data_IF_325611837348
#
_entry.id   IF_325611837348
#
_cell.length_a   1.000
_cell.length_b   1.000
_cell.length_c   1.000
_cell.angle_alpha   90.00
_cell.angle_beta   90.00
_cell.angle_gamma   90.00
#
_symmetry.space_group_name_H-M   'P 1'
#
loop_
_entity.id
_entity.type
_entity.pdbx_description
1 polymer ?
#
# COMPACT_ATOMS: atom_id res chain seq x y z
N UNK A 1 -37.93 -1.92 10.04
CA UNK A 1 -36.79 -1.62 9.86
C UNK A 1 -35.89 -1.41 9.02
N UNK A 2 -35.87 0.08 8.77
CA UNK A 2 -35.29 0.88 7.28
C UNK A 2 -33.89 -0.32 7.35
N UNK A 3 -33.72 -0.69 5.99
CA UNK A 3 -32.28 -1.37 5.61
C UNK A 3 -31.58 -0.56 4.90
N UNK A 4 -30.64 0.24 5.42
CA UNK A 4 -29.25 1.24 5.24
C UNK A 4 -28.75 0.25 3.89
N UNK A 5 -29.31 0.68 3.11
CA UNK A 5 -28.55 0.21 1.49
C UNK A 5 -27.08 0.99 1.38
N UNK A 6 -26.14 0.11 2.08
CA UNK A 6 -25.01 0.97 1.93
C UNK A 6 -23.65 0.43 1.94
N UNK A 7 -23.43 0.89 0.32
CA UNK A 7 -22.23 0.15 -0.72
C UNK A 7 -21.51 0.29 0.41
N UNK A 8 -20.75 -1.40 0.27
CA UNK A 8 -19.39 -2.36 0.40
C UNK A 8 -18.77 -2.64 -0.53
N UNK A 9 -17.55 -3.18 0.14
CA UNK A 9 -16.39 -3.60 -1.11
C UNK A 9 -16.64 -5.35 -0.62
N UNK A 10 -16.34 -6.45 -1.35
CA UNK A 10 -16.36 -7.46 -0.26
C UNK A 10 -15.36 -8.41 -1.08
N UNK A 11 -13.85 -8.80 -0.05
CA UNK A 11 -12.74 -9.42 -0.65
C UNK A 11 -12.87 -10.55 -0.44
N UNK A 12 -13.14 -11.24 -1.49
CA UNK A 12 -13.24 -12.99 -0.76
C UNK A 12 -11.89 -13.62 -1.33
N UNK A 13 -11.52 -14.22 0.35
CA UNK A 13 -9.69 -14.45 0.24
C UNK A 13 -9.70 -15.77 -0.60
N UNK A 14 -8.58 -15.51 -1.36
CA UNK A 14 -7.51 -17.01 -2.12
C UNK A 14 -7.69 -17.62 -1.28
N UNK A 15 -7.81 -19.60 -1.06
CA UNK A 15 -6.90 -20.23 0.12
C UNK A 15 -5.58 -20.39 0.01
N UNK A 16 -5.09 -19.37 1.30
CA UNK A 16 -3.94 -18.61 1.34
C UNK A 16 -3.45 -19.70 3.29
N UNK A 17 -2.96 -19.59 3.46
CA UNK A 17 -1.83 -20.22 4.91
C UNK A 17 -2.95 -19.20 5.84
N UNK A 18 -3.53 -20.17 6.63
CA UNK A 18 -4.30 -19.43 7.89
C UNK A 18 -3.71 -18.14 8.90
N UNK A 19 -2.39 -18.58 9.03
CA UNK A 19 -1.57 -17.17 9.36
C UNK A 19 -1.20 -16.28 9.00
N UNK A 20 -1.63 -16.29 7.34
CA UNK A 20 -1.26 -14.40 6.71
C UNK A 20 -2.87 -14.38 6.90
N UNK A 21 -3.74 -14.70 7.04
CA UNK A 21 -5.49 -14.08 6.75
C UNK A 21 -5.32 -13.55 8.31
N UNK A 22 -4.85 -14.51 9.48
CA UNK A 22 -5.07 -13.91 10.71
C UNK A 22 -4.31 -13.21 10.95
N UNK A 23 -3.69 -12.48 10.30
CA UNK A 23 -2.32 -11.01 10.46
C UNK A 23 -3.07 -10.25 9.76
N UNK A 24 -3.27 -10.45 8.20
CA UNK A 24 -4.18 -9.25 7.79
C UNK A 24 -5.35 -8.71 8.59
N UNK A 25 -6.00 -10.00 9.21
CA UNK A 25 -7.34 -9.60 9.69
C UNK A 25 -6.98 -8.50 11.14
N UNK A 26 -6.05 -8.98 12.18
CA UNK A 26 -5.49 -8.40 13.44
C UNK A 26 -4.53 -7.39 13.05
N UNK A 27 -4.02 -7.49 11.89
CA UNK A 27 -3.51 -5.70 11.13
C UNK A 27 -4.32 -4.88 10.86
N UNK A 28 -5.96 -5.22 10.26
CA UNK A 28 -6.80 -4.37 10.31
C UNK A 28 -7.66 -3.66 11.17
N UNK A 29 -7.70 -4.97 12.32
CA UNK A 29 -8.12 -4.26 13.27
C UNK A 29 -7.64 -3.30 14.61
N UNK A 30 -6.25 -3.32 14.34
CA UNK A 30 -5.18 -2.48 15.06
C UNK A 30 -5.21 -1.35 14.88
N UNK A 31 -5.43 -1.07 12.96
CA UNK A 31 -5.47 0.45 11.94
C UNK A 31 -7.06 0.72 12.13
N UNK A 32 -8.12 0.27 12.78
CA UNK A 32 -9.29 0.38 12.75
C UNK A 32 -9.32 1.89 13.55
N UNK A 33 -10.49 2.51 13.08
CA UNK A 33 -10.36 4.07 13.16
C UNK A 33 -8.87 5.15 12.53
N UNK A 34 -7.84 4.49 12.13
CA UNK A 34 -6.68 4.82 11.45
C UNK A 34 -6.83 6.44 10.39
N UNK A 35 -6.71 7.42 10.30
CA UNK A 35 -6.87 7.74 9.51
C UNK A 35 -6.27 7.55 8.10
N UNK A 36 -7.17 7.84 7.17
CA UNK A 36 -6.73 7.60 5.57
C UNK A 36 -6.38 5.72 5.31
N UNK A 37 -6.72 5.36 6.42
CA UNK A 37 -7.08 3.68 6.50
C UNK A 37 -7.85 2.79 5.94
N UNK A 38 -8.08 2.13 4.99
CA UNK A 38 -9.27 1.40 4.72
C UNK A 38 -9.87 0.80 5.95
N UNK A 39 -11.09 0.68 6.11
CA UNK A 39 -12.19 0.26 7.35
C UNK A 39 -12.26 -1.14 6.91
N UNK A 40 -12.27 -1.89 7.86
CA UNK A 40 -12.38 -3.47 8.04
C UNK A 40 -13.88 -3.24 9.13
N UNK A 41 -15.06 -3.27 8.30
CA UNK A 41 -16.83 -3.52 8.76
C UNK A 41 -16.77 -4.86 9.18
N UNK A 42 -16.25 -5.75 8.56
CA UNK A 42 -16.49 -7.65 9.32
C UNK A 42 -15.95 -8.35 7.99
N UNK A 43 -16.13 -9.49 9.00
CA UNK A 43 -15.25 -10.55 8.77
C UNK A 43 -16.06 -11.84 8.59
N UNK A 44 -16.71 -12.51 7.10
CA UNK A 44 -17.88 -13.05 7.10
C UNK A 44 -16.92 -14.98 6.75
N UNK A 45 -18.03 -16.18 7.32
CA UNK A 45 -17.23 -16.71 6.84
C UNK A 45 -18.23 -17.49 5.82
N UNK A 46 -17.88 -18.11 4.85
CA UNK A 46 -18.64 -19.01 3.56
C UNK A 46 -18.36 -19.95 4.16
N UNK A 47 -19.54 -20.88 4.33
CA UNK A 47 -19.67 -22.48 5.04
C UNK A 47 -19.68 -23.29 4.22
N UNK A 48 -19.79 -22.91 3.32
CA UNK A 48 -19.64 -24.28 2.11
C UNK A 48 -18.20 -24.37 1.95
N UNK A 49 -17.47 -23.40 1.35
CA UNK A 49 -15.97 -23.43 0.93
C UNK A 49 -15.07 -22.93 1.87
N UNK A 50 -15.48 -22.58 3.20
CA UNK A 50 -14.84 -22.35 4.32
C UNK A 50 -13.92 -21.24 4.01
N UNK A 51 -14.37 -20.69 3.44
CA UNK A 51 -13.46 -19.42 2.61
C UNK A 51 -14.09 -18.03 3.80
N UNK A 52 -12.58 -17.07 4.09
CA UNK A 52 -13.33 -16.28 4.88
C UNK A 52 -13.26 -15.20 4.14
N UNK A 53 -14.56 -14.12 3.34
CA UNK A 53 -14.67 -13.12 3.08
C UNK A 53 -14.45 -11.53 4.18
N UNK A 54 -13.21 -10.54 4.05
CA UNK A 54 -13.37 -9.46 4.39
C UNK A 54 -14.21 -8.05 3.67
N UNK A 55 -14.79 -7.61 4.50
CA UNK A 55 -16.05 -6.49 4.25
C UNK A 55 -15.32 -5.10 4.51
N UNK A 56 -15.24 -4.59 3.45
CA UNK A 56 -14.79 -3.09 3.31
C UNK A 56 -15.44 -2.25 3.25
N UNK A 57 -15.47 -0.60 3.80
CA UNK A 57 -16.08 0.63 3.67
C UNK A 57 -16.06 0.30 1.48
N UNK A 58 -16.54 1.18 1.15
CA UNK A 58 -16.56 1.59 -0.40
C UNK A 58 -15.91 2.82 -0.57
N UNK A 59 -15.14 3.00 -1.54
CA UNK A 59 -14.28 4.51 -1.39
C UNK A 59 -15.02 4.43 -3.06
N UNK A 60 -15.02 5.65 -3.68
CA UNK A 60 -15.90 5.90 -5.54
C UNK A 60 -14.57 6.17 -5.65
N UNK A 61 -13.17 5.46 -5.73
CA UNK A 61 -12.04 5.27 -6.82
C UNK A 61 -12.44 5.96 -8.19
N UNK A 62 -11.05 6.33 -8.51
CA UNK A 62 -10.78 6.45 -10.05
C UNK A 62 -9.89 6.07 -10.12
N UNK A 63 -9.61 5.20 -11.14
CA UNK A 63 -8.77 4.58 -11.62
C UNK A 63 -7.20 5.58 -11.60
N UNK A 64 -5.84 5.25 -11.19
CA UNK A 64 -5.02 6.30 -11.03
C UNK A 64 -4.46 6.33 -12.84
N UNK A 65 -4.29 5.43 -13.62
CA UNK A 65 -4.21 6.57 -14.85
C UNK A 65 -5.12 6.86 -15.32
N UNK A 66 -6.22 6.76 -15.23
CA UNK A 66 -7.38 8.49 -15.44
C UNK A 66 -6.83 9.50 -14.47
N UNK A 67 -6.85 9.68 -13.29
CA UNK A 67 -6.52 10.30 -12.47
C UNK A 67 -5.51 11.07 -12.33
N UNK A 68 -4.54 10.31 -12.14
CA UNK A 68 -2.74 10.65 -12.33
C UNK A 68 -2.95 12.35 -12.99
N UNK A 69 -2.69 12.00 -14.14
CA UNK A 69 -2.65 12.69 -15.51
C UNK A 69 -3.04 14.12 -15.60
N UNK A 70 -4.32 14.38 -14.60
CA UNK A 70 -5.05 15.45 -14.70
C UNK A 70 -5.01 16.05 -12.86
N UNK A 71 -3.92 15.39 -12.24
CA UNK A 71 -3.60 16.24 -10.55
C UNK A 71 -2.64 17.27 -11.60
N UNK A 72 -3.15 18.51 -10.62
CA UNK A 72 -2.57 19.39 -10.37
C UNK A 72 -1.24 19.81 -9.31
N UNK A 73 -0.40 19.92 -9.61
CA UNK A 73 0.45 20.58 -8.49
C UNK A 73 0.00 20.26 -7.10
N UNK A 74 -0.83 21.36 -6.26
CA UNK A 74 -1.52 20.84 -5.63
C UNK A 74 -2.25 20.04 -4.82
N UNK A 75 -2.68 19.59 -5.91
CA UNK A 75 -3.55 17.87 -5.50
C UNK A 75 -2.38 17.11 -5.63
N UNK A 76 -1.50 16.97 -6.32
CA UNK A 76 -0.57 15.95 -5.37
C UNK A 76 0.48 16.08 -4.37
N UNK A 77 0.65 17.29 -3.97
CA UNK A 77 1.00 17.86 -2.77
C UNK A 77 -0.04 16.75 -1.43
N UNK A 78 -1.67 17.41 -2.23
CA UNK A 78 -2.30 17.06 -1.46
C UNK A 78 -2.23 15.28 -0.54
N UNK A 79 -2.68 14.45 -1.97
CA UNK A 79 -2.36 13.02 -1.64
C UNK A 79 -1.18 12.59 -1.72
N UNK A 80 -0.04 12.97 -1.59
CA UNK A 80 1.20 12.50 -0.79
C UNK A 80 1.37 12.81 0.39
N UNK A 81 0.65 14.18 0.95
CA UNK A 81 0.46 14.35 2.18
C UNK A 81 -0.57 13.35 2.81
N UNK A 82 -1.85 13.36 2.55
CA UNK A 82 -2.76 12.30 2.97
C UNK A 82 -2.03 10.85 3.18
N UNK A 83 -1.69 10.34 1.98
CA UNK A 83 -0.94 8.99 1.84
C UNK A 83 0.10 8.99 3.45
N UNK A 84 0.94 10.18 3.18
CA UNK A 84 1.90 10.27 4.56
C UNK A 84 1.68 10.27 6.14
N UNK A 85 0.21 10.63 6.15
CA UNK A 85 -0.81 10.32 7.29
C UNK A 85 -1.14 8.78 7.68
N UNK A 86 -1.52 8.35 6.58
CA UNK A 86 -1.88 6.92 6.26
C UNK A 86 -0.47 5.85 7.09
N UNK A 87 0.47 6.23 6.49
CA UNK A 87 1.90 5.58 7.08
C UNK A 87 2.56 5.94 8.28
N UNK A 88 2.62 7.19 8.94
CA UNK A 88 2.61 7.73 9.97
C UNK A 88 1.65 6.96 10.80
N UNK A 89 0.22 6.84 10.92
CA UNK A 89 -0.61 5.90 11.79
C UNK A 89 0.08 4.62 11.77
N UNK A 90 0.08 3.74 10.74
CA UNK A 90 0.40 2.38 10.69
C UNK A 90 2.03 2.42 11.43
N UNK A 91 2.81 3.36 10.99
CA UNK A 91 4.44 2.60 11.55
C UNK A 91 4.63 3.63 12.97
N UNK A 92 3.55 4.24 13.78
CA UNK A 92 3.30 4.08 14.70
C UNK A 92 2.69 3.22 15.58
N UNK A 93 1.62 2.72 15.13
CA UNK A 93 1.08 1.38 15.65
C UNK A 93 1.79 -0.29 15.61
N UNK A 94 3.17 0.24 15.00
CA UNK A 94 4.10 -0.87 14.60
C UNK A 94 3.73 -2.17 13.52
N UNK A 95 3.10 -0.97 12.60
CA UNK A 95 3.08 -2.11 11.37
C UNK A 95 3.76 -1.03 10.29
N UNK A 96 4.21 -2.10 8.93
CA UNK A 96 4.83 -1.96 8.11
C UNK A 96 3.76 -2.31 7.01
N UNK A 97 3.40 -1.33 6.00
CA UNK A 97 2.28 -2.13 4.97
C UNK A 97 3.02 -2.80 3.96
N UNK A 98 4.23 -2.57 3.17
CA UNK A 98 5.20 -3.41 2.13
C UNK A 98 4.46 -3.68 1.24
N UNK A 99 3.37 -3.39 0.77
CA UNK A 99 3.43 -3.10 -0.87
C UNK A 99 2.79 -1.60 -1.36
N UNK A 100 3.22 -0.72 -0.69
CA UNK A 100 3.15 0.75 -1.02
C UNK A 100 2.75 1.23 -2.78
N UNK A 101 1.82 1.46 -3.51
CA UNK A 101 1.53 1.57 -5.08
C UNK A 101 0.55 2.32 -5.42
N UNK A 102 0.33 2.92 -6.71
CA UNK A 102 -0.85 3.52 -6.72
C UNK A 102 -2.11 2.53 -6.74
N UNK A 103 -2.14 1.32 -7.17
CA UNK A 103 -3.04 0.31 -6.93
C UNK A 103 -3.64 0.05 -5.80
N UNK A 104 -3.06 0.38 -4.89
CA UNK A 104 -3.11 0.34 -3.30
C UNK A 104 -3.59 1.24 -2.81
N UNK A 105 -3.44 2.63 -3.50
CA UNK A 105 -4.30 3.56 -3.25
C UNK A 105 -5.46 4.48 -3.29
N UNK A 106 -6.36 3.99 -3.23
CA UNK A 106 -7.65 5.07 -3.78
C UNK A 106 -8.36 6.24 -3.67
N UNK A 107 -8.19 7.20 -4.16
CA UNK A 107 -8.74 8.17 -4.11
C UNK A 107 -10.15 8.33 -5.09
N UNK A 108 -10.96 9.53 -4.11
CA UNK A 108 -12.10 9.83 -4.12
C UNK A 108 -11.60 11.07 -4.36
N UNK A 109 -11.54 11.44 -5.90
CA UNK A 109 -11.33 13.06 -5.92
C UNK A 109 -12.24 14.47 -5.84
N UNK A 110 -13.56 13.67 -5.86
CA UNK A 110 -14.82 14.59 -5.77
C UNK A 110 -15.15 14.90 -4.34
N UNK A 111 -14.33 13.74 -3.16
CA UNK A 111 -14.50 14.31 -1.89
C UNK A 111 -13.36 14.84 -1.10
N UNK A 112 -11.92 14.32 -2.04
CA UNK A 112 -10.75 14.47 -1.84
C UNK A 112 -10.21 13.45 -1.12
N UNK A 113 -11.42 12.30 -0.63
CA UNK A 113 -10.66 11.32 0.76
C UNK A 113 -9.73 10.61 -0.21
N UNK A 114 -8.95 9.94 0.58
CA UNK A 114 -7.56 8.56 0.37
C UNK A 114 -8.05 7.51 1.40
N UNK A 115 -7.24 6.55 0.83
CA UNK A 115 -7.30 5.23 1.61
C UNK A 115 -6.26 4.17 0.85
N UNK A 116 -5.44 3.89 1.73
CA UNK A 116 -4.93 2.77 1.61
C UNK A 116 -5.17 1.87 2.25
N UNK A 117 -4.93 0.65 1.07
CA UNK A 117 -5.72 -0.67 0.78
C UNK A 117 -4.75 -1.42 0.83
N UNK A 118 -5.00 -2.77 0.43
CA UNK A 118 -4.51 -4.14 0.90
C UNK A 118 -3.52 -4.32 1.90
N UNK A 119 -3.82 -4.66 3.14
CA UNK A 119 -2.52 -4.81 4.30
C UNK A 119 -2.19 -6.25 4.06
N UNK A 120 -2.48 -6.85 3.08
CA UNK A 120 -2.16 -8.88 2.91
C UNK A 120 -0.86 -8.70 3.16
N UNK A 121 -0.06 -8.21 2.47
CA UNK A 121 1.52 -7.92 2.78
C UNK A 121 2.08 -7.40 4.02
N UNK A 122 1.29 -6.60 4.68
CA UNK A 122 1.66 -5.49 5.68
C UNK A 122 2.16 -7.06 7.06
N UNK A 123 2.77 -6.37 7.79
CA UNK A 123 3.95 -7.31 8.79
C UNK A 123 3.93 -6.47 10.09
N UNK A 124 4.20 -6.89 11.63
CA UNK A 124 4.60 -5.85 12.73
C UNK A 124 5.62 -5.90 12.49
N UNK A 125 6.74 -4.82 12.80
CA UNK A 125 7.80 -4.47 13.38
C UNK A 125 8.42 -4.50 14.89
N UNK A 126 9.41 -5.34 14.44
CA UNK A 126 10.49 -6.26 15.67
C UNK A 126 11.56 -5.31 15.29
N UNK A 127 12.73 -5.12 16.64
CA UNK A 127 13.59 -4.42 16.12
C UNK A 127 14.37 -5.64 16.14
N UNK A 128 15.44 -5.72 14.61
CA UNK A 128 16.41 -7.16 14.78
C UNK A 128 16.12 -8.40 14.08
N UNK A 129 14.70 -8.24 13.93
CA UNK A 129 13.87 -9.61 13.26
C UNK A 129 14.29 -9.32 11.81
N UNK A 130 14.53 -10.57 11.03
CA UNK A 130 14.69 -10.72 9.42
C UNK A 130 13.25 -10.69 8.73
N UNK A 131 12.81 -10.04 7.84
CA UNK A 131 11.89 -10.36 7.42
C UNK A 131 11.72 -10.89 5.94
N UNK A 132 10.74 -11.27 5.32
CA UNK A 132 10.99 -12.01 3.35
C UNK A 132 11.39 -10.24 2.27
N UNK A 133 11.91 -10.61 1.83
CA UNK A 133 12.26 -9.10 1.07
C UNK A 133 11.24 -9.66 -0.32
N UNK A 134 10.49 -11.07 -0.83
CA UNK A 134 9.51 -11.04 -1.59
C UNK A 134 8.46 -10.57 -1.29
N UNK A 135 8.22 -9.20 -0.96
CA UNK A 135 7.33 -8.29 -1.08
C UNK A 135 6.91 -7.29 -1.62
N UNK A 136 6.16 -6.34 -1.74
CA UNK A 136 6.23 -5.13 -3.15
C UNK A 136 6.29 -5.17 -4.14
N UNK A 137 5.48 -4.52 -5.07
CA UNK A 137 5.47 -4.81 -6.60
C UNK A 137 6.76 -4.53 -7.17
N UNK A 138 7.71 -5.02 -7.80
CA UNK A 138 9.22 -4.70 -8.55
C UNK A 138 9.54 -3.25 -8.50
N UNK A 139 8.60 -1.90 -8.92
CA UNK A 139 8.76 -1.00 -9.54
C UNK A 139 8.86 0.21 -8.47
N UNK A 140 8.25 -0.48 -7.00
CA UNK A 140 8.18 0.18 -6.05
C UNK A 140 9.24 -1.01 -4.76
N UNK A 141 9.96 -1.64 -5.27
CA UNK A 141 10.76 -2.03 -4.26
C UNK A 141 12.34 -0.79 -3.58
N UNK A 142 12.11 -1.39 -2.57
CA UNK A 142 13.26 -0.89 -1.85
C UNK A 142 14.69 -1.24 -2.01
N UNK A 143 15.72 -0.42 -2.44
CA UNK A 143 16.81 -0.75 -2.34
C UNK A 143 17.20 -1.81 -1.70
N UNK A 144 16.67 -1.77 -0.20
CA UNK A 144 17.30 -3.43 0.55
C UNK A 144 16.41 -4.69 -0.01
N UNK A 145 15.13 -4.50 -0.27
CA UNK A 145 14.25 -5.97 -1.09
C UNK A 145 15.67 -6.48 -1.89
N UNK A 146 16.30 -5.72 -3.25
CA UNK A 146 16.54 -5.70 -4.26
C UNK A 146 18.08 -6.31 -3.70
N UNK A 147 18.97 -6.21 -2.62
CA UNK A 147 19.86 -6.68 -2.78
C UNK A 147 19.86 -7.71 -1.15
N UNK A 148 18.53 -8.01 -1.26
CA UNK A 148 18.32 -9.40 -0.33
C UNK A 148 18.49 -8.41 1.36
N UNK A 149 18.98 -7.36 1.63
CA UNK A 149 19.06 -7.07 3.26
C UNK A 149 17.16 -7.37 4.30
N UNK A 150 17.31 -8.31 4.89
CA UNK A 150 16.11 -8.48 5.64
C UNK A 150 15.99 -8.12 6.50
N UNK A 151 16.70 -7.61 7.29
CA UNK A 151 16.79 -6.37 8.25
C UNK A 151 16.07 -4.93 8.39
N UNK A 152 15.03 -4.50 7.38
CA UNK A 152 14.45 -3.34 7.22
C UNK A 152 12.92 -3.17 7.84
N UNK A 153 12.68 -1.97 7.55
CA UNK A 153 12.04 -1.51 8.78
C UNK A 153 10.79 -0.63 8.05
N UNK A 154 9.92 0.46 8.71
CA UNK A 154 9.14 1.15 8.25
C UNK A 154 9.69 1.97 6.72
N UNK A 155 10.99 2.53 7.01
CA UNK A 155 11.46 2.81 5.50
C UNK A 155 11.27 2.28 4.53
N UNK A 156 11.20 1.05 4.30
CA UNK A 156 11.20 0.56 3.16
C UNK A 156 9.16 1.03 2.40
N UNK A 157 8.54 1.57 3.32
CA UNK A 157 7.29 2.11 2.56
C UNK A 157 7.50 4.23 1.89
N UNK A 158 8.26 4.33 2.37
CA UNK A 158 8.65 5.63 2.09
C UNK A 158 9.40 5.38 0.81
N UNK A 159 10.40 4.73 0.98
CA UNK A 159 10.72 4.36 -0.53
C UNK A 159 9.96 4.49 -1.96
N UNK A 160 8.98 3.59 -1.63
CA UNK A 160 8.09 3.09 -1.82
C UNK A 160 7.01 4.31 -2.06
N UNK A 161 6.28 5.36 -1.58
CA UNK A 161 6.28 6.58 -1.62
C UNK A 161 7.15 7.32 -2.77
N UNK A 162 7.66 7.63 -2.41
CA UNK A 162 9.28 8.25 -2.94
C UNK A 162 8.79 7.44 -4.53
N UNK A 163 8.89 6.70 -5.15
CA UNK A 163 8.63 6.30 -5.87
C UNK A 163 7.43 6.91 -6.72
N UNK A 164 6.29 6.60 -6.20
CA UNK A 164 4.73 7.05 -6.67
C UNK A 164 4.98 8.76 -6.79
N UNK A 165 5.81 9.68 -5.89
CA UNK A 165 5.99 11.06 -5.81
C UNK A 165 6.51 11.36 -7.34
N UNK A 166 7.71 10.49 -7.83
CA UNK A 166 8.63 10.77 -8.43
C UNK A 166 7.66 10.78 -9.47
N UNK A 167 7.11 9.48 -9.69
CA UNK A 167 5.84 8.90 -11.09
C UNK A 167 4.71 10.04 -11.40
N UNK A 168 4.53 10.66 -10.80
CA UNK A 168 3.37 11.42 -10.35
C UNK A 168 3.96 13.14 -10.90
N UNK A 169 5.43 13.70 -10.46
CA UNK A 169 5.79 14.37 -10.34
C UNK A 169 6.02 14.70 -12.30
N UNK A 170 6.79 13.88 -12.41
CA UNK A 170 7.72 13.41 -13.88
C UNK A 170 6.69 12.72 -14.91
N UNK A 171 5.47 12.79 -14.56
CA UNK A 171 4.59 12.13 -15.11
C UNK A 171 5.14 11.09 -16.33
N UNK A 172 5.58 9.90 -15.19
CA UNK A 172 6.39 8.64 -15.52
C UNK A 172 5.75 7.44 -15.05
N UNK A 173 5.42 6.80 -15.22
CA UNK A 173 4.44 5.51 -14.21
C UNK A 173 4.59 4.22 -15.05
N UNK A 174 5.60 3.63 -14.45
CA UNK A 174 6.43 3.63 -13.50
C UNK A 174 7.52 4.78 -13.32
N UNK A 175 8.10 5.19 -12.08
CA UNK A 175 9.06 5.88 -12.42
C UNK A 175 10.29 4.94 -12.79
N UNK A 176 10.54 3.90 -11.34
CA UNK A 176 11.63 3.05 -12.15
C UNK A 176 11.20 1.79 -12.75
N UNK A 177 11.21 1.64 -13.82
CA UNK A 177 10.75 0.44 -14.97
C UNK A 177 11.50 -0.76 -15.20
N UNK A 178 12.02 -1.45 -14.29
CA UNK A 178 12.99 -2.41 -14.29
C UNK A 178 12.17 -3.95 -14.95
N UNK A 179 12.92 -4.63 -15.87
CA UNK A 179 11.98 -5.20 -16.47
C UNK A 179 12.36 -6.75 -15.33
N UNK A 180 13.46 -6.86 -14.93
CA UNK A 180 14.05 -7.59 -13.38
C UNK A 180 14.25 -6.97 -12.34
N UNK A 181 14.55 -7.53 -11.42
CA UNK A 181 15.09 -7.37 -9.69
C UNK A 181 16.21 -6.85 -9.90
N UNK A 182 17.17 -7.27 -11.05
CA UNK A 182 18.62 -6.69 -11.28
C UNK A 182 18.44 -5.25 -12.09
N UNK A 183 17.78 -5.57 -13.15
CA UNK A 183 17.38 -4.13 -14.31
C UNK A 183 16.98 -3.12 -13.46
N UNK A 184 15.98 -3.57 -12.05
CA UNK A 184 15.30 -2.13 -11.26
C UNK A 184 16.56 -1.91 -10.33
N UNK A 185 17.02 -2.53 -9.76
CA UNK A 185 18.80 -1.83 -8.98
C UNK A 185 19.03 -0.94 -9.67
N UNK A 186 19.57 -1.55 -10.81
CA UNK A 186 20.73 -0.69 -11.56
C UNK A 186 19.46 0.89 -12.09
N UNK A 187 18.62 0.66 -12.56
CA UNK A 187 17.88 1.75 -12.83
C UNK A 187 17.73 2.86 -11.31
N UNK A 188 17.84 2.63 -10.35
CA UNK A 188 17.98 3.35 -9.41
C UNK A 188 19.11 3.40 -9.06
N UNK A 189 20.23 2.90 -9.16
CA UNK A 189 21.60 3.48 -9.44
C UNK A 189 21.82 4.22 -9.87
N UNK A 190 21.69 4.08 -11.26
CA UNK A 190 21.71 5.26 -12.38
C UNK A 190 21.33 6.82 -12.13
N UNK A 191 20.31 7.09 -11.33
CA UNK A 191 19.27 7.68 -10.63
C UNK A 191 20.57 8.58 -9.28
N UNK A 192 20.83 7.45 -8.41
CA UNK A 192 20.93 7.59 -7.42
C UNK A 192 22.83 8.06 -7.18
N UNK A 193 23.47 7.50 -8.37
CA UNK A 193 24.98 8.29 -8.07
C UNK A 193 25.34 9.18 -8.91
N UNK A 194 24.33 9.64 -9.98
CA UNK A 194 24.56 10.47 -10.50
C UNK A 194 24.51 12.57 -9.37
N UNK A 195 24.34 12.04 -8.30
CA UNK A 195 24.09 12.90 -7.24
C UNK A 195 25.44 13.19 -6.31
N UNK A 196 26.69 12.27 -7.04
CA UNK A 196 27.76 12.08 -6.31
C UNK A 196 29.36 13.24 -7.48
N UNK A 197 28.43 14.04 -8.07
CA UNK A 197 29.29 15.28 -8.89
C UNK A 197 29.76 16.26 -7.85
#
# INVERSE_FOLDING_TARGET
>A
MKTNSTKCVIKVLKPVKKKKIKREIKILQNLKGGKNVIQLLDVVLDVQSKTPSLIFEHVNNTDFKVLYPTLMDYDIRYYIFELLKALDFCHSNGIMHRDVKPHNVMIDHEKRQLRLIDWGLAEFYHAGQEYNVRVASRYFKGPELLVDFQEYDYSLDLWSLGCMFAGMIFRKEPFFHGQDNYDQLLRIAKVCTVCKG
#
